data_IF_027642015019
#
_entry.id   IF_027642015019
#
_cell.length_a   1.000
_cell.length_b   1.000
_cell.length_c   1.000
_cell.angle_alpha   90.00
_cell.angle_beta   90.00
_cell.angle_gamma   90.00
#
_symmetry.space_group_name_H-M   'P 1'
#
loop_
_entity.id
_entity.type
_entity.pdbx_description
1 polymer ?
#
# COMPACT_ATOMS: atom_id res chain seq x y z
N UNK A 1 -26.61 51.11 19.65
CA UNK A 1 -26.85 49.67 19.38
C UNK A 1 -25.51 48.68 19.64
N UNK A 2 -25.42 47.90 20.62
CA UNK A 2 -24.41 47.13 20.69
C UNK A 2 -24.31 46.02 19.85
N UNK A 3 -23.11 45.47 19.48
CA UNK A 3 -23.63 44.29 18.38
C UNK A 3 -22.79 43.28 19.68
N UNK A 4 -23.64 42.11 19.70
CA UNK A 4 -23.07 40.86 20.60
C UNK A 4 -22.23 40.31 19.68
N UNK A 5 -20.85 39.93 19.65
CA UNK A 5 -20.18 38.99 19.77
C UNK A 5 -19.75 37.88 20.57
N UNK A 6 -20.40 36.87 20.02
CA UNK A 6 -20.57 35.70 20.85
C UNK A 6 -21.06 34.49 20.78
N UNK A 7 -20.77 33.46 20.61
CA UNK A 7 -21.57 31.99 20.40
C UNK A 7 -21.89 31.63 21.54
N UNK A 8 -22.99 31.60 21.96
CA UNK A 8 -23.75 30.69 23.56
C UNK A 8 -23.74 29.48 23.56
N UNK A 9 -23.14 28.77 24.31
CA UNK A 9 -23.32 27.65 24.72
C UNK A 9 -22.11 26.76 24.13
N UNK A 10 -22.26 25.01 24.60
CA UNK A 10 -21.18 24.62 24.00
C UNK A 10 -22.08 23.81 22.71
N UNK A 11 -21.76 24.65 21.82
CA UNK A 11 -21.71 23.91 20.33
C UNK A 11 -21.09 23.73 19.79
N UNK A 12 -20.27 22.35 19.15
CA UNK A 12 -19.61 22.15 18.07
C UNK A 12 -19.52 22.79 16.73
N UNK A 13 -19.19 23.37 16.47
CA UNK A 13 -19.17 23.74 15.38
C UNK A 13 -18.21 22.53 14.59
N UNK A 14 -18.61 21.85 13.68
CA UNK A 14 -17.62 20.77 13.16
C UNK A 14 -16.45 21.15 12.08
N UNK A 15 -15.31 20.94 12.71
CA UNK A 15 -13.85 21.51 12.21
C UNK A 15 -14.19 21.08 10.74
N UNK A 16 -14.50 21.69 10.03
CA UNK A 16 -14.37 21.55 8.41
C UNK A 16 -12.94 22.11 8.04
N UNK A 17 -11.85 21.06 8.01
CA UNK A 17 -10.71 21.20 7.22
C UNK A 17 -10.52 21.28 5.90
N UNK A 18 -11.20 22.86 5.98
CA UNK A 18 -10.67 23.70 4.56
C UNK A 18 -9.33 23.45 3.86
N UNK A 19 -9.26 22.00 3.21
CA UNK A 19 -8.25 21.53 2.78
C UNK A 19 -8.04 22.70 0.79
N UNK A 20 -7.50 23.71 1.15
CA UNK A 20 -6.65 24.66 -0.23
C UNK A 20 -5.82 24.17 -0.99
N UNK A 21 -5.95 22.68 -1.26
CA UNK A 21 -5.41 22.45 -2.48
C UNK A 21 -4.97 22.62 -3.86
N UNK A 22 -5.81 23.90 -4.20
CA UNK A 22 -6.11 25.12 -5.44
C UNK A 22 -6.19 23.80 -6.39
N UNK A 23 -7.00 22.59 -6.08
CA UNK A 23 -7.31 21.25 -7.60
C UNK A 23 -5.93 20.91 -7.75
N UNK A 24 -4.63 21.49 -7.32
CA UNK A 24 -3.17 20.78 -8.11
C UNK A 24 -3.25 19.18 -7.43
N UNK A 25 -3.73 18.84 -7.02
CA UNK A 25 -3.69 17.46 -7.04
C UNK A 25 -4.74 16.63 -8.26
N UNK A 26 -5.96 17.45 -8.25
CA UNK A 26 -6.34 17.06 -9.60
C UNK A 26 -6.18 17.11 -10.73
N UNK A 27 -5.70 18.73 -11.32
CA UNK A 27 -4.74 18.63 -12.08
C UNK A 27 -3.57 17.94 -12.44
N UNK A 28 -2.88 17.07 -11.42
CA UNK A 28 -2.17 16.38 -11.45
C UNK A 28 -2.28 14.95 -12.13
N UNK A 29 -3.65 14.24 -11.21
CA UNK A 29 -4.19 13.11 -11.64
C UNK A 29 -4.35 13.33 -13.09
N UNK A 30 -5.07 14.28 -13.40
CA UNK A 30 -5.49 14.50 -14.86
C UNK A 30 -4.73 14.29 -15.94
N UNK A 31 -3.38 15.39 -15.59
CA UNK A 31 -2.19 14.71 -16.46
C UNK A 31 -1.76 13.73 -17.04
N UNK A 32 -1.56 12.92 -15.50
CA UNK A 32 -1.12 12.02 -15.46
C UNK A 32 -2.18 10.51 -16.42
N UNK A 33 -3.13 10.99 -15.65
CA UNK A 33 -4.26 10.45 -16.83
C UNK A 33 -4.25 10.30 -18.28
N UNK A 34 -4.05 11.59 -18.56
CA UNK A 34 -3.88 12.30 -20.02
C UNK A 34 -2.28 11.33 -20.26
N UNK A 35 -1.07 11.52 -19.87
CA UNK A 35 0.08 11.03 -20.09
C UNK A 35 -0.27 9.78 -20.62
N UNK A 36 -0.90 8.95 -19.10
CA UNK A 36 -0.35 7.36 -19.48
C UNK A 36 -1.96 7.03 -18.88
N UNK A 37 -2.41 7.06 -19.30
CA UNK A 37 -4.11 6.74 -18.98
C UNK A 37 -4.40 5.00 -18.21
N UNK A 38 -5.05 5.26 -17.24
CA UNK A 38 -5.53 4.13 -16.17
C UNK A 38 -4.59 3.86 -15.27
N UNK A 39 -3.15 4.64 -15.11
CA UNK A 39 -2.31 4.39 -14.04
C UNK A 39 -2.13 5.21 -12.81
N UNK A 40 -3.26 6.13 -13.09
CA UNK A 40 -3.00 6.79 -11.71
C UNK A 40 -2.62 7.86 -11.23
N UNK A 41 -2.11 7.56 -10.03
CA UNK A 41 -0.46 8.39 -9.46
C UNK A 41 0.31 7.41 -9.22
N UNK A 42 0.44 5.89 -9.48
CA UNK A 42 1.54 5.14 -9.67
C UNK A 42 2.66 5.48 -10.14
N UNK A 43 3.63 6.11 -9.27
CA UNK A 43 4.97 6.42 -9.85
C UNK A 43 5.71 5.75 -10.10
N UNK A 44 5.85 4.56 -9.53
CA UNK A 44 6.95 2.77 -9.84
C UNK A 44 6.33 1.77 -10.10
N UNK A 45 6.12 0.35 -10.85
CA UNK A 45 5.75 -0.16 -11.01
C UNK A 45 5.69 -1.63 -9.47
N UNK A 46 6.82 -1.30 -8.92
CA UNK A 46 6.81 -1.93 -7.32
C UNK A 46 5.27 -1.63 -6.46
N UNK A 47 5.26 -0.19 -6.71
CA UNK A 47 3.59 0.29 -5.91
C UNK A 47 2.96 -0.73 -6.17
N UNK A 48 2.80 -0.98 -7.52
CA UNK A 48 1.42 -2.01 -8.03
C UNK A 48 1.48 -3.58 -7.63
N UNK A 49 2.60 -3.68 -7.46
CA UNK A 49 3.14 -5.14 -6.55
C UNK A 49 3.01 -5.04 -4.88
N UNK A 50 3.20 -3.95 -4.26
CA UNK A 50 2.88 -4.29 -2.45
C UNK A 50 1.21 -3.53 -2.40
N UNK A 51 0.49 -3.09 -3.09
CA UNK A 51 -0.86 -2.96 -3.11
C UNK A 51 -1.66 -4.20 -3.76
N UNK A 52 -1.32 -4.92 -4.69
CA UNK A 52 -1.81 -6.22 -5.46
C UNK A 52 -1.71 -7.48 -4.18
N UNK A 53 -0.23 -7.56 -3.54
CA UNK A 53 -0.09 -8.55 -2.68
C UNK A 53 -0.54 -8.22 -1.40
N UNK A 54 -0.73 -6.72 -1.19
CA UNK A 54 -1.40 -6.80 0.43
C UNK A 54 -3.15 -7.20 0.54
N UNK A 55 -3.78 -6.95 -0.91
CA UNK A 55 -4.94 -7.17 -1.47
C UNK A 55 -5.00 -9.01 -1.57
N UNK A 56 -4.32 -9.61 -2.10
CA UNK A 56 -3.95 -10.97 -2.35
C UNK A 56 -4.05 -11.40 -0.91
N UNK A 57 -3.10 -11.12 -0.19
CA UNK A 57 -2.63 -11.94 1.46
C UNK A 57 -4.03 -11.39 2.32
N UNK A 58 -4.63 -10.13 2.25
CA UNK A 58 -5.77 -9.82 2.72
C UNK A 58 -6.88 -11.21 2.60
N UNK A 59 -7.08 -11.48 1.34
CA UNK A 59 -8.03 -12.68 0.83
C UNK A 59 -7.31 -13.48 1.60
N UNK A 60 -6.07 -14.06 1.14
CA UNK A 60 -5.36 -15.33 1.38
C UNK A 60 -5.85 -15.73 3.56
N UNK A 61 -6.06 -14.55 3.95
CA UNK A 61 -5.95 -14.65 5.67
C UNK A 61 -7.12 -14.49 6.39
N UNK A 62 -8.04 -14.07 5.43
CA UNK A 62 -9.27 -14.47 5.43
C UNK A 62 -10.11 -15.62 5.64
N UNK A 63 -9.28 -16.74 4.94
CA UNK A 63 -9.52 -18.06 4.65
C UNK A 63 -9.40 -18.95 5.98
N UNK A 64 -8.30 -18.21 6.50
CA UNK A 64 -7.92 -18.58 7.99
C UNK A 64 -8.72 -18.38 9.12
N UNK A 65 -9.29 -17.38 8.78
CA UNK A 65 -10.17 -16.42 10.08
C UNK A 65 -9.56 -15.29 10.57
N UNK A 66 -8.42 -14.75 9.71
CA UNK A 66 -8.13 -13.31 10.20
C UNK A 66 -9.34 -12.28 9.04
N UNK A 67 -9.54 -11.42 10.10
CA UNK A 67 -10.78 -10.21 9.26
C UNK A 67 -9.64 -8.80 9.53
N UNK A 68 -9.08 -8.66 9.05
CA UNK A 68 -8.07 -7.41 8.46
C UNK A 68 -8.78 -6.70 7.20
N UNK A 69 -8.91 -5.85 7.27
CA UNK A 69 -9.15 -5.24 5.86
C UNK A 69 -8.41 -4.94 5.02
N UNK A 70 -8.42 -5.04 3.59
CA UNK A 70 -7.53 -4.50 2.54
C UNK A 70 -6.82 -3.48 2.40
N UNK A 71 -7.07 -2.88 3.16
CA UNK A 71 -6.21 -1.69 3.71
C UNK A 71 -5.65 -2.03 4.47
N UNK A 72 -5.48 -2.20 5.30
CA UNK A 72 -4.81 -2.60 6.56
C UNK A 72 -3.84 -3.82 6.50
N UNK A 73 -4.25 -4.79 5.34
CA UNK A 73 -2.87 -5.42 4.65
C UNK A 73 -2.18 -5.14 4.13
N UNK A 74 -2.35 -4.14 2.94
CA UNK A 74 -1.71 -3.36 1.83
C UNK A 74 -0.81 -2.35 3.10
N UNK A 75 -1.41 -1.83 3.63
CA UNK A 75 -0.61 -0.71 4.71
C UNK A 75 0.55 -1.12 5.09
N UNK A 76 0.12 -2.73 5.71
CA UNK A 76 1.27 -3.33 6.55
C UNK A 76 2.11 -3.54 5.59
N UNK A 77 1.91 -4.02 4.38
CA UNK A 77 3.28 -4.34 3.49
C UNK A 77 3.47 -3.24 2.90
N UNK A 78 3.14 -2.14 2.79
CA UNK A 78 3.87 -1.39 2.48
C UNK A 78 4.94 -0.62 3.26
N UNK A 79 4.09 -0.54 4.40
CA UNK A 79 5.53 -0.38 5.56
C UNK A 79 6.36 -1.36 5.58
N UNK A 80 6.03 -2.88 5.92
CA UNK A 80 7.07 -3.63 6.07
C UNK A 80 8.00 -3.42 4.61
N UNK A 81 7.86 -3.34 3.41
CA UNK A 81 9.06 -2.87 2.32
C UNK A 81 9.13 -1.57 2.72
N UNK A 82 8.73 -0.80 3.23
CA UNK A 82 9.74 0.73 3.79
C UNK A 82 10.71 0.45 4.66
N UNK A 83 10.25 -0.61 5.53
CA UNK A 83 11.30 -0.67 7.28
C UNK A 83 12.55 -1.24 6.36
N UNK A 84 12.51 -2.36 5.04
CA UNK A 84 13.50 -3.00 4.53
C UNK A 84 14.46 -2.16 4.07
N UNK A 85 13.88 -1.14 2.83
CA UNK A 85 14.58 -0.16 2.55
C UNK A 85 15.24 0.65 3.56
N UNK A 86 15.02 1.07 4.80
CA UNK A 86 15.43 1.85 5.62
C UNK A 86 16.84 0.99 6.13
N UNK A 87 16.11 0.01 6.82
CA UNK A 87 17.40 -0.88 7.44
C UNK A 87 18.43 -1.50 7.06
N UNK A 88 18.08 -2.01 5.40
CA UNK A 88 19.31 -2.81 4.96
C UNK A 88 19.84 -1.84 3.53
N UNK A 89 19.25 -0.92 3.11
CA UNK A 89 19.00 -1.11 1.55
C UNK A 89 20.07 1.25 1.46
N UNK A 90 20.19 1.44 3.26
CA UNK A 90 20.17 2.70 3.00
C UNK A 90 19.20 3.94 2.92
N UNK A 91 17.57 3.47 2.49
CA UNK A 91 17.22 4.23 1.52
C UNK A 91 16.61 5.70 2.43
N UNK A 92 17.85 5.99 3.07
CA UNK A 92 16.87 7.22 4.00
C UNK A 92 16.93 8.84 2.88
N UNK A 93 15.92 9.37 2.19
CA UNK A 93 15.94 10.44 1.59
C UNK A 93 15.56 9.88 0.50
N UNK A 94 15.73 8.74 0.03
CA UNK A 94 14.77 8.10 -1.26
C UNK A 94 13.05 8.77 -0.84
N UNK A 95 12.52 9.15 -2.19
CA UNK A 95 11.43 9.48 -2.41
C UNK A 95 10.56 8.28 -2.12
N UNK A 96 10.75 7.46 -2.68
CA UNK A 96 9.83 5.67 -2.92
C UNK A 96 9.95 5.56 -1.33
N UNK A 97 10.84 5.85 -0.44
CA UNK A 97 10.89 5.36 1.15
C UNK A 97 9.82 6.28 1.74
N UNK A 98 8.60 5.42 2.28
CA UNK A 98 7.56 6.37 2.92
C UNK A 98 8.00 6.68 4.31
N UNK A 99 7.74 7.16 5.18
CA UNK A 99 7.49 6.85 6.77
C UNK A 99 8.66 6.76 7.39
N UNK A 100 10.07 7.36 6.62
CA UNK A 100 11.01 7.39 7.39
C UNK A 100 11.27 7.68 9.19
N UNK A 101 10.68 8.65 9.37
CA UNK A 101 10.39 9.38 11.10
C UNK A 101 9.67 8.09 11.66
N UNK A 102 8.48 7.40 10.94
CA UNK A 102 7.48 6.64 12.29
C UNK A 102 8.20 5.32 11.95
N UNK A 103 9.56 4.89 11.02
CA UNK A 103 9.65 3.29 11.06
C UNK A 103 11.10 3.63 12.04
N UNK A 104 11.51 5.10 12.22
CA UNK A 104 12.74 5.01 12.37
C UNK A 104 12.60 4.23 13.95
N UNK A 105 14.03 3.53 14.44
CA UNK A 105 14.13 2.83 15.96
C UNK A 105 13.17 2.02 15.80
N UNK A 106 12.25 1.13 15.36
CA UNK A 106 11.59 0.30 15.26
C UNK A 106 11.89 -0.82 15.12
N UNK A 107 11.95 -2.02 16.00
CA UNK A 107 12.11 -3.29 15.36
C UNK A 107 11.16 -4.30 16.61
N UNK A 108 11.38 -5.73 16.02
CA UNK A 108 10.60 -6.89 16.55
C UNK A 108 9.46 -6.87 16.91
N UNK A 109 8.42 -6.15 15.63
CA UNK A 109 7.19 -5.74 15.55
C UNK A 109 6.54 -7.17 14.82
N UNK A 110 5.24 -7.37 14.72
CA UNK A 110 4.75 -8.18 14.00
C UNK A 110 3.63 -8.07 13.41
N UNK A 111 2.81 -8.98 12.44
CA UNK A 111 1.82 -8.38 11.06
C UNK A 111 0.98 -8.19 11.78
N UNK A 112 0.39 -8.42 13.08
CA UNK A 112 -0.46 -7.47 13.74
C UNK A 112 -0.33 -6.26 14.13
N UNK A 113 0.83 -5.87 14.56
CA UNK A 113 1.13 -4.69 14.90
C UNK A 113 1.30 -3.37 13.28
N UNK A 114 1.93 -4.58 12.79
CA UNK A 114 1.86 -3.52 11.56
C UNK A 114 0.19 -3.22 10.69
N UNK A 115 -0.28 -3.63 10.61
CA UNK A 115 -1.75 -3.46 10.52
C UNK A 115 -2.31 -2.16 11.46
N UNK A 116 -1.77 -1.85 12.33
CA UNK A 116 -2.40 -0.79 13.20
C UNK A 116 -2.29 0.40 12.85
N UNK A 117 -3.19 1.43 13.04
CA UNK A 117 -3.01 3.07 11.87
C UNK A 117 -1.79 3.72 12.52
N UNK A 118 -0.95 3.18 13.36
CA UNK A 118 -0.16 3.97 14.21
C UNK A 118 1.54 3.81 13.13
N UNK A 119 1.24 2.07 12.66
CA UNK A 119 2.55 2.13 12.13
C UNK A 119 2.54 2.36 10.91
N UNK A 120 1.62 3.39 10.27
CA UNK A 120 1.03 3.87 8.92
C UNK A 120 1.36 4.85 8.45
N UNK A 121 1.67 5.09 7.14
CA UNK A 121 2.46 6.79 6.87
C UNK A 121 1.53 7.33 6.28
N UNK A 122 2.06 8.51 6.57
CA UNK A 122 0.97 10.05 6.39
C UNK A 122 0.15 9.21 4.85
N UNK A 123 1.06 9.15 4.22
CA UNK A 123 0.15 8.91 2.23
C UNK A 123 0.42 7.77 1.90
N UNK A 124 -0.19 6.70 2.13
CA UNK A 124 0.07 5.60 1.57
C UNK A 124 0.28 5.35 0.23
N UNK A 125 0.97 4.60 -0.71
CA UNK A 125 1.28 3.36 -1.63
C UNK A 125 -0.27 3.57 -2.57
N UNK A 126 -0.71 2.52 -1.41
CA UNK A 126 -2.27 2.60 -1.91
C UNK A 126 -3.35 3.81 -2.20
N UNK A 127 -3.07 4.66 -1.76
CA UNK A 127 -3.81 5.67 -2.75
C UNK A 127 -4.12 6.61 -3.95
N UNK A 128 -2.61 6.28 -4.50
CA UNK A 128 -2.44 6.28 -5.52
C UNK A 128 -2.67 5.14 -6.67
N UNK A 129 -2.74 4.02 -6.07
CA UNK A 129 -2.84 2.51 -7.29
C UNK A 129 -3.82 2.10 -7.36
N UNK A 130 -4.95 2.23 -6.70
CA UNK A 130 -6.56 2.06 -6.95
C UNK A 130 -6.96 1.95 -8.19
N UNK A 131 -6.91 2.79 -8.85
CA UNK A 131 -7.73 3.00 -10.12
C UNK A 131 -6.58 2.27 -11.15
N UNK A 132 -5.07 2.12 -11.06
CA UNK A 132 -3.99 1.41 -11.88
C UNK A 132 -4.51 -0.24 -11.53
N UNK A 133 -4.61 -1.05 -10.52
CA UNK A 133 -5.01 -1.76 -10.08
C UNK A 133 -6.01 -2.45 -10.88
N UNK A 134 -6.89 -1.73 -11.05
CA UNK A 134 -8.12 -2.00 -11.80
C UNK A 134 -8.06 -2.29 -13.34
N UNK A 135 -7.61 -0.45 -14.15
CA UNK A 135 -7.56 -0.70 -15.18
C UNK A 135 -6.28 -1.94 -15.88
N UNK A 136 -4.99 -2.13 -15.02
CA UNK A 136 -4.38 -3.18 -15.43
C UNK A 136 -5.01 -4.25 -14.97
N UNK A 137 -6.34 -5.08 -14.82
CA UNK A 137 -6.88 -5.98 -14.29
C UNK A 137 -6.55 -7.13 -13.10
N UNK A 138 -5.44 -6.44 -12.32
CA UNK A 138 -4.71 -6.91 -11.44
C UNK A 138 -5.51 -7.17 -10.07
N UNK A 139 -6.85 -6.51 -9.81
CA UNK A 139 -7.73 -6.66 -9.35
C UNK A 139 -9.06 -6.49 -10.00
N UNK A 140 -10.52 -6.81 -9.38
CA UNK A 140 -11.32 -6.39 -9.27
C UNK A 140 -12.30 -6.07 -8.39
N UNK A 141 -13.47 -5.41 -8.56
CA UNK A 141 -14.56 -4.79 -7.58
C UNK A 141 -15.29 -4.31 -8.73
N UNK A 142 -16.85 -4.54 -7.34
CA UNK A 142 -17.72 -4.02 -8.03
C UNK A 142 -17.74 -2.42 -7.57
N UNK A 143 -16.99 -1.70 -7.26
CA UNK A 143 -17.41 -0.19 -7.00
C UNK A 143 -15.55 0.08 -6.67
N UNK A 144 -15.37 1.45 -6.34
CA UNK A 144 -13.97 2.11 -6.62
C UNK A 144 -12.94 2.22 -5.08
N UNK A 145 -13.67 1.20 -3.97
CA UNK A 145 -13.61 1.60 -2.62
C UNK A 145 -12.10 0.61 -2.61
N UNK A 146 -11.11 0.73 -2.01
CA UNK A 146 -10.36 -0.41 -1.73
C UNK A 146 -10.29 -1.50 -1.36
N UNK A 147 -10.96 -1.41 -0.31
CA UNK A 147 -11.51 -2.92 0.78
C UNK A 147 -12.59 -3.82 -0.28
N UNK A 148 -13.10 -3.24 -1.18
CA UNK A 148 -14.01 -3.71 -1.86
C UNK A 148 -13.41 -4.91 -3.02
N UNK A 149 -12.04 -4.88 -3.18
CA UNK A 149 -10.98 -5.52 -4.20
C UNK A 149 -10.90 -6.70 -4.03
N UNK A 150 -11.06 -7.50 -5.12
CA UNK A 150 -10.62 -8.95 -5.36
C UNK A 150 -9.22 -9.29 -6.34
N UNK A 151 -8.05 -9.68 -5.64
CA UNK A 151 -7.55 -10.12 -6.43
C UNK A 151 -7.90 -11.17 -7.80
N UNK A 152 -7.55 -10.62 -8.95
CA UNK A 152 -7.55 -11.53 -10.25
C UNK A 152 -6.65 -12.60 -10.45
N UNK A 153 -6.65 -13.63 -11.07
CA UNK A 153 -5.79 -14.54 -11.68
C UNK A 153 -4.60 -13.90 -12.23
N UNK A 154 -4.84 -13.04 -13.02
CA UNK A 154 -3.81 -12.13 -13.33
C UNK A 154 -3.15 -11.27 -12.27
N UNK A 155 -3.46 -10.84 -11.36
CA UNK A 155 -2.89 -10.38 -10.09
C UNK A 155 -2.04 -11.27 -9.62
N UNK A 156 -2.58 -12.32 -9.37
CA UNK A 156 -1.65 -13.68 -8.77
C UNK A 156 -0.55 -13.88 -9.83
N UNK A 157 -0.51 -14.01 -11.12
CA UNK A 157 0.74 -14.32 -11.98
C UNK A 157 1.39 -12.95 -12.21
N UNK A 158 1.02 -11.80 -11.40
CA UNK A 158 2.02 -10.56 -11.62
C UNK A 158 2.54 -10.61 -10.57
N UNK A 159 2.09 -11.54 -9.20
CA UNK A 159 3.16 -11.61 -8.30
C UNK A 159 4.24 -12.75 -8.02
N UNK A 160 3.46 -13.51 -8.46
CA UNK A 160 4.38 -14.71 -8.58
C UNK A 160 5.31 -14.42 -9.85
N UNK A 161 5.49 -13.73 -10.82
CA UNK A 161 6.18 -13.35 -11.53
C UNK A 161 7.39 -11.74 -10.97
N UNK A 162 6.78 -10.91 -10.58
CA UNK A 162 7.49 -10.17 -9.55
C UNK A 162 8.39 -10.91 -8.25
N UNK A 163 8.56 -12.25 -8.32
CA UNK A 163 9.09 -12.49 -6.94
C UNK A 163 9.91 -13.80 -7.95
N UNK A 164 9.64 -14.45 -8.89
CA UNK A 164 10.22 -15.13 -9.50
C UNK A 164 9.80 -16.67 -8.75
N UNK A 165 8.65 -16.46 -8.29
CA UNK A 165 8.07 -17.93 -7.42
C UNK A 165 6.79 -18.18 -7.72
N UNK A 166 6.62 -19.89 -7.44
CA UNK A 166 4.97 -19.90 -7.91
C UNK A 166 4.69 -20.04 -6.57
N UNK A 167 4.28 -18.86 -5.80
CA UNK A 167 2.87 -18.31 -4.84
C UNK A 167 3.92 -18.51 -3.89
N UNK A 168 5.06 -18.79 -3.67
CA UNK A 168 5.75 -18.92 -2.58
C UNK A 168 5.97 -17.67 -1.95
N UNK A 169 6.30 -16.81 -2.01
CA UNK A 169 5.91 -15.38 -1.28
C UNK A 169 4.79 -15.02 -0.29
N UNK A 170 3.49 -15.43 -1.21
CA UNK A 170 2.53 -15.53 -0.47
C UNK A 170 2.17 -16.06 0.45
N UNK A 171 2.66 -17.62 0.42
CA UNK A 171 2.65 -18.17 1.76
C UNK A 171 2.86 -17.94 2.62
N UNK A 172 4.73 -17.84 2.34
CA UNK A 172 5.55 -17.22 3.40
C UNK A 172 4.37 -16.35 4.13
N UNK A 173 4.51 -15.26 3.48
CA UNK A 173 3.52 -14.27 4.35
C UNK A 173 2.25 -14.57 5.03
N UNK A 174 1.52 -15.48 4.73
CA UNK A 174 0.63 -16.33 4.95
C UNK A 174 0.91 -16.47 6.52
N UNK A 175 1.65 -17.75 6.54
CA UNK A 175 2.70 -18.50 7.58
C UNK A 175 3.02 -17.74 8.84
N UNK A 176 3.69 -16.71 8.29
CA UNK A 176 4.50 -15.32 9.17
C UNK A 176 3.23 -14.87 9.70
N UNK A 177 2.13 -14.12 9.06
CA UNK A 177 1.08 -13.49 9.46
C UNK A 177 0.38 -14.26 10.73
N UNK A 178 0.17 -15.85 10.71
CA UNK A 178 -0.78 -16.44 11.00
C UNK A 178 0.02 -17.23 12.55
N UNK A 179 1.55 -16.98 12.34
CA UNK A 179 2.34 -17.28 13.54
C UNK A 179 2.89 -16.71 14.39
N UNK A 180 2.34 -14.94 14.18
CA UNK A 180 2.52 -14.19 14.94
C UNK A 180 4.34 -13.79 15.37
N UNK A 181 5.01 -14.09 13.87
CA UNK A 181 6.08 -13.89 14.43
C UNK A 181 6.68 -12.72 13.88
N UNK A 182 8.05 -12.15 14.73
CA UNK A 182 8.64 -10.80 14.29
C UNK A 182 9.14 -11.19 13.03
N UNK A 183 9.27 -9.57 12.65
CA UNK A 183 10.06 -9.11 11.51
C UNK A 183 11.15 -9.65 11.04
N UNK A 184 12.01 -9.99 11.92
CA UNK A 184 13.42 -10.61 12.05
C UNK A 184 13.13 -11.91 11.37
N UNK A 185 12.28 -12.81 11.44
CA UNK A 185 12.13 -14.24 11.29
C UNK A 185 11.61 -13.99 9.91
N UNK A 186 11.81 -13.22 9.22
CA UNK A 186 11.27 -13.59 7.72
C UNK A 186 12.61 -13.39 7.25
N UNK A 187 12.51 -14.60 6.34
CA UNK A 187 14.00 -14.82 5.44
C UNK A 187 14.73 -13.45 4.65
N UNK A 188 15.66 -13.31 4.53
CA UNK A 188 16.16 -11.74 3.93
C UNK A 188 15.67 -12.08 1.88
N UNK A 189 15.39 -13.33 1.59
CA UNK A 189 15.06 -12.55 0.02
C UNK A 189 13.70 -11.99 0.08
N UNK A 190 12.91 -11.92 1.23
CA UNK A 190 11.29 -11.48 1.03
C UNK A 190 11.81 -10.16 1.26
N UNK A 191 13.25 -9.67 1.86
CA UNK A 191 13.16 -8.33 1.98
C UNK A 191 13.84 -7.67 0.87
N UNK A 192 14.32 -8.05 -0.20
CA UNK A 192 14.67 -7.56 -1.56
C UNK A 192 13.62 -7.95 -2.58
N UNK A 193 12.20 -8.83 -1.80
CA UNK A 193 10.84 -8.38 -3.12
C UNK A 193 10.35 -7.45 -2.66
N UNK A 194 10.15 -7.08 -1.61
CA UNK A 194 9.13 -6.23 -0.56
C UNK A 194 9.97 -4.18 -0.78
N UNK A 195 11.08 -4.61 -1.03
CA UNK A 195 11.88 -3.08 -0.73
C UNK A 195 11.33 -1.71 -2.03
N UNK A 196 10.89 -0.75 -1.86
CA UNK A 196 10.68 0.09 -2.60
C UNK A 196 11.74 -0.01 -3.72
N UNK A 197 12.68 0.34 -3.53
CA UNK A 197 14.12 0.65 -4.12
C UNK A 197 14.77 -0.57 -4.94
N UNK A 198 14.06 -1.55 -5.34
CA UNK A 198 14.57 -2.72 -5.63
C UNK A 198 13.32 -2.38 -7.35
N UNK A 199 13.27 -2.46 -8.54
CA UNK A 199 12.83 -2.67 -9.52
C UNK A 199 12.05 -3.64 -9.68
N UNK A 200 11.30 -4.08 -10.74
CA UNK A 200 10.05 -5.25 -10.86
C UNK A 200 11.70 -5.98 -11.81
N UNK A 201 11.29 -7.30 -11.76
CA UNK A 201 12.47 -8.25 -12.82
C UNK A 201 11.56 -8.03 -14.20
N UNK A 202 12.17 -8.63 -15.63
CA UNK A 202 11.48 -8.58 -16.97
C UNK A 202 10.98 -9.05 -17.24
N UNK A 203 10.23 -10.10 -16.53
CA UNK A 203 9.16 -11.04 -16.82
C UNK A 203 7.85 -10.03 -16.47
N UNK A 204 7.88 -9.73 -14.98
CA UNK A 204 6.96 -8.80 -14.22
C UNK A 204 6.25 -7.81 -15.22
N UNK A 205 7.69 -6.87 -15.68
CA UNK A 205 7.31 -5.78 -16.28
C UNK A 205 6.36 -6.68 -17.77
N UNK A 206 6.69 -7.24 -18.79
CA UNK A 206 6.41 -7.63 -19.69
C UNK A 206 5.09 -8.39 -19.39
N UNK A 207 4.51 -8.49 -18.61
CA UNK A 207 2.98 -8.53 -17.76
C UNK A 207 2.49 -7.51 -18.07
N UNK A 208 3.00 -6.25 -17.19
CA UNK A 208 2.04 -5.23 -17.49
C UNK A 208 2.18 -4.44 -18.24
N UNK A 209 3.06 -4.50 -19.48
CA UNK A 209 2.88 -3.72 -20.74
C UNK A 209 1.68 -4.49 -21.85
N UNK A 210 1.37 -5.94 -21.73
CA UNK A 210 0.42 -6.74 -22.41
C UNK A 210 -0.79 -6.10 -21.96
N UNK A 211 -0.94 -4.80 -21.54
CA UNK A 211 -2.51 -4.07 -21.34
C UNK A 211 -2.10 -2.90 -22.10
#
# INVERSE_FOLDING_TARGET
MTMTWGLCGPDHVGSERRTRTLDIGAAVREYNERAVPGMGAVWYAKQLLLATLGVALAQALRRHGMTHSNIAVANAIEALGCYFALTRDNGQGDSRVRGSEKLRGKAGFDFKTLCKPGFYVSQPMRMGSGQALLALGLVRAQGERFNAFACTDFGGEFINACCEDDGVLLETLVQWALKGRAVSDLKPGVRQLLSPLHGLPAAARALLSRR
#
